data_IF_229585039009
#
_entry.id   IF_229585039009
#
_cell.length_a   1.000
_cell.length_b   1.000
_cell.length_c   1.000
_cell.angle_alpha   90.00
_cell.angle_beta   90.00
_cell.angle_gamma   90.00
#
_symmetry.space_group_name_H-M   'P 1'
#
loop_
_entity.id
_entity.type
_entity.pdbx_description
1 polymer ?
#
# COMPACT_ATOMS: atom_id res chain seq x y z
N UNK A 1 -21.71 -16.08 14.74
CA UNK A 1 -20.96 -15.15 15.62
C UNK A 1 -21.34 -14.23 15.18
N UNK A 2 -22.31 -13.11 16.01
CA UNK A 2 -22.15 -11.51 15.71
C UNK A 2 -21.43 -11.13 16.01
N UNK A 3 -20.72 -10.46 15.06
CA UNK A 3 -19.56 -9.19 15.76
C UNK A 3 -20.10 -7.89 16.43
N UNK A 4 -18.92 -7.27 17.36
CA UNK A 4 -19.36 -6.02 17.89
C UNK A 4 -19.35 -5.00 17.28
N UNK A 5 -20.44 -3.80 17.41
CA UNK A 5 -21.00 -2.39 16.03
C UNK A 5 -20.12 -2.23 15.75
N UNK A 6 -18.51 -1.84 16.47
CA UNK A 6 -17.51 -1.29 15.86
C UNK A 6 -16.39 -1.69 15.11
N UNK A 7 -16.50 -3.05 14.98
CA UNK A 7 -15.82 -3.86 14.12
C UNK A 7 -14.81 -3.46 13.14
N UNK A 8 -15.80 -2.93 12.02
CA UNK A 8 -15.97 -2.57 10.59
C UNK A 8 -15.07 -1.42 10.40
N UNK A 9 -15.45 -0.27 11.31
CA UNK A 9 -14.90 1.03 11.96
C UNK A 9 -12.77 0.68 11.91
N UNK A 10 -12.98 -0.15 13.06
CA UNK A 10 -11.25 -0.69 13.44
C UNK A 10 -10.69 -1.12 12.42
N UNK A 11 -11.24 -2.24 11.48
CA UNK A 11 -10.62 -3.12 10.58
C UNK A 11 -10.20 -2.02 9.47
N UNK A 12 -11.18 -1.11 9.11
CA UNK A 12 -10.93 -0.01 7.88
C UNK A 12 -9.89 1.01 7.95
N UNK A 13 -9.58 1.04 9.78
CA UNK A 13 -8.45 2.01 10.07
C UNK A 13 -7.36 1.07 9.87
N UNK A 14 -7.26 -0.22 9.91
CA UNK A 14 -6.26 -0.79 9.93
C UNK A 14 -5.18 -0.74 8.02
N UNK A 15 -6.52 0.40 7.27
CA UNK A 15 -5.33 0.19 6.20
C UNK A 15 -4.21 1.31 5.93
N UNK A 16 -4.07 2.14 7.06
CA UNK A 16 -3.34 2.72 7.35
C UNK A 16 -2.05 2.45 6.73
N UNK A 17 -1.77 0.96 6.82
CA UNK A 17 -0.19 0.03 7.00
C UNK A 17 -0.11 -0.12 4.98
N UNK A 18 -1.09 0.04 4.53
CA UNK A 18 -0.53 0.28 2.77
C UNK A 18 0.08 1.22 2.32
N UNK A 19 0.21 2.54 3.34
CA UNK A 19 0.41 3.90 3.15
C UNK A 19 1.93 3.48 3.40
N UNK A 20 2.11 2.61 4.75
CA UNK A 20 3.70 2.47 5.01
C UNK A 20 4.35 1.85 3.87
N UNK A 21 3.80 0.97 3.03
CA UNK A 21 4.29 -0.13 1.89
C UNK A 21 4.73 0.97 1.07
N UNK A 22 3.51 1.63 0.47
CA UNK A 22 3.48 2.33 -0.31
C UNK A 22 5.13 3.31 -0.43
N UNK A 23 5.14 4.32 0.51
CA UNK A 23 6.46 5.20 0.95
C UNK A 23 7.20 4.19 1.02
N UNK A 24 7.60 3.03 1.79
CA UNK A 24 8.96 1.96 1.27
C UNK A 24 9.45 1.87 0.06
N UNK A 25 8.44 1.58 -0.41
CA UNK A 25 8.80 1.35 -1.72
C UNK A 25 9.31 2.17 -2.72
N UNK A 26 8.49 3.56 -2.59
CA UNK A 26 8.88 4.50 -3.05
C UNK A 26 10.31 5.16 -3.16
N UNK A 27 10.65 4.89 -1.80
CA UNK A 27 12.33 5.32 -1.33
C UNK A 27 12.99 3.93 -1.29
N UNK A 28 12.87 2.84 -1.67
CA UNK A 28 13.69 1.65 -2.19
C UNK A 28 14.01 2.06 -3.85
N UNK A 29 12.86 1.99 -4.60
CA UNK A 29 12.61 2.90 -6.27
C UNK A 29 13.32 3.69 -5.90
N UNK A 30 13.69 4.61 -5.48
CA UNK A 30 14.18 6.29 -5.68
C UNK A 30 15.99 5.67 -5.64
N UNK A 31 16.33 4.74 -4.43
CA UNK A 31 17.64 4.59 -4.36
C UNK A 31 17.77 3.36 -4.80
N UNK A 32 17.01 2.76 -5.95
CA UNK A 32 17.43 2.16 -6.52
C UNK A 32 17.84 2.39 -8.37
N UNK A 33 17.16 3.45 -8.39
CA UNK A 33 17.42 4.43 -9.27
C UNK A 33 18.40 5.01 -9.49
N UNK A 34 19.18 5.51 -8.04
CA UNK A 34 20.42 6.52 -8.17
C UNK A 34 21.31 5.38 -8.10
N UNK A 35 21.62 4.38 -7.78
CA UNK A 35 22.50 3.17 -7.99
C UNK A 35 22.64 3.30 -9.57
N UNK A 36 21.48 2.78 -10.35
CA UNK A 36 21.81 2.68 -12.09
C UNK A 36 22.24 3.75 -12.41
N UNK A 37 22.26 4.73 -11.69
CA UNK A 37 22.62 6.50 -12.41
C UNK A 37 23.85 7.12 -11.87
N UNK A 38 24.24 6.32 -11.04
CA UNK A 38 26.00 6.62 -9.95
C UNK A 38 27.05 7.44 -11.31
N UNK A 39 26.80 8.88 -10.57
CA UNK A 39 27.84 9.05 -11.12
C UNK A 39 29.21 9.79 -9.94
N UNK A 40 30.57 9.15 -10.07
CA UNK A 40 31.42 9.68 -8.96
C UNK A 40 31.85 10.65 -8.85
N UNK A 41 31.17 12.16 -9.43
CA UNK A 41 30.94 13.55 -9.01
C UNK A 41 29.89 13.34 -7.91
N UNK A 42 29.37 12.90 -8.09
CA UNK A 42 27.91 12.85 -6.89
C UNK A 42 28.20 13.42 -5.56
N UNK A 43 27.86 14.64 -4.89
CA UNK A 43 27.86 14.75 -3.26
C UNK A 43 26.33 13.86 -2.80
N UNK A 44 26.95 12.78 -2.69
CA UNK A 44 25.93 11.88 -1.67
C UNK A 44 25.25 12.36 -0.61
N UNK A 45 25.69 13.02 0.46
CA UNK A 45 25.05 14.36 1.43
C UNK A 45 23.82 15.10 0.92
N UNK A 46 23.89 15.91 -0.07
CA UNK A 46 22.54 16.21 -1.20
C UNK A 46 21.79 15.12 -1.70
N UNK A 47 22.59 14.42 -2.10
CA UNK A 47 21.09 13.52 -2.75
C UNK A 47 20.37 12.38 -1.44
N UNK A 48 21.30 11.95 -0.44
CA UNK A 48 20.68 11.64 0.75
C UNK A 48 19.41 12.55 1.29
N UNK A 49 19.90 13.90 1.32
CA UNK A 49 18.87 14.82 1.85
C UNK A 49 17.58 14.78 0.90
N UNK A 50 17.99 14.92 -0.46
CA UNK A 50 17.14 14.95 -1.30
C UNK A 50 16.31 13.75 -1.52
N UNK A 51 16.41 12.71 -1.63
CA UNK A 51 15.68 11.63 -1.13
C UNK A 51 14.74 11.63 -0.26
N UNK A 52 15.32 11.79 1.05
CA UNK A 52 14.63 11.89 2.69
C UNK A 52 13.21 12.98 2.19
N UNK A 53 14.09 14.08 1.59
CA UNK A 53 12.23 14.99 1.44
C UNK A 53 11.43 15.15 0.07
N UNK A 54 12.34 14.45 -0.66
CA UNK A 54 11.85 14.51 -2.14
C UNK A 54 11.14 13.54 -1.90
N UNK A 55 11.14 12.23 -1.79
CA UNK A 55 10.21 11.16 -1.95
C UNK A 55 8.65 11.74 -1.06
N UNK A 56 8.86 11.92 0.43
CA UNK A 56 7.29 12.52 0.83
C UNK A 56 6.69 13.37 0.04
N UNK A 57 7.80 14.22 -0.60
CA UNK A 57 6.80 16.17 -1.08
C UNK A 57 6.25 15.37 -2.65
N UNK A 58 6.81 14.19 -3.15
CA UNK A 58 6.21 13.57 -4.50
C UNK A 58 4.99 13.20 -4.24
N UNK A 59 5.12 12.08 -3.18
CA UNK A 59 4.03 11.47 -2.66
C UNK A 59 2.78 12.34 -2.61
N UNK A 60 2.75 13.39 -1.63
CA UNK A 60 1.72 14.05 -1.36
C UNK A 60 1.46 15.37 -2.57
N UNK A 61 2.41 15.37 -3.38
CA UNK A 61 2.38 16.51 -4.43
C UNK A 61 1.50 16.15 -6.01
N UNK A 62 2.28 14.88 -6.09
CA UNK A 62 1.38 14.18 -7.53
C UNK A 62 0.69 13.01 -6.91
N UNK A 63 1.17 12.57 -6.24
CA UNK A 63 0.97 10.59 -5.17
C UNK A 63 -0.70 11.16 -4.68
N UNK A 64 -1.23 12.35 -4.45
CA UNK A 64 -2.07 12.47 -3.49
C UNK A 64 -3.40 11.91 -3.47
N UNK A 65 -3.47 11.86 -4.94
CA UNK A 65 -5.04 11.57 -5.60
C UNK A 65 -5.32 9.79 -5.77
N UNK A 66 -3.89 9.04 -6.12
CA UNK A 66 -3.96 7.87 -5.94
C UNK A 66 -3.84 7.30 -4.61
N UNK A 67 -3.20 7.55 -3.91
CA UNK A 67 -3.68 7.46 -2.66
C UNK A 67 -4.40 7.58 -2.05
N UNK A 68 -5.12 8.81 -2.21
CA UNK A 68 -6.74 8.68 -1.42
C UNK A 68 -7.79 8.06 -2.49
N UNK A 69 -7.80 7.75 -3.50
CA UNK A 69 -8.42 7.10 -4.36
C UNK A 69 -8.46 5.12 -4.13
N UNK A 70 -7.15 4.97 -3.64
CA UNK A 70 -6.63 2.95 -3.53
C UNK A 70 -7.50 3.28 -1.97
N UNK A 71 -7.06 4.51 -1.26
CA UNK A 71 -7.21 3.92 0.36
C UNK A 71 -8.85 3.95 0.35
N UNK A 72 -10.08 4.95 -0.10
CA UNK A 72 -11.18 4.48 -0.69
C UNK A 72 -11.72 3.55 -1.47
N UNK A 73 -10.82 2.90 -2.21
CA UNK A 73 -11.13 1.63 -3.08
C UNK A 73 -11.13 0.53 -1.74
N UNK A 74 -10.06 0.25 -0.74
CA UNK A 74 -9.73 -0.37 -0.56
C UNK A 74 -10.79 -0.25 1.18
N UNK A 75 -11.29 0.92 1.68
CA UNK A 75 -12.17 0.75 2.94
C UNK A 75 -13.52 0.58 2.03
N UNK A 76 -13.82 0.74 1.12
CA UNK A 76 -15.45 0.22 0.50
C UNK A 76 -15.17 -1.08 0.26
N UNK A 77 -14.12 -1.98 -0.22
CA UNK A 77 -13.68 -3.23 -0.57
C UNK A 77 -13.85 -3.56 0.89
N UNK A 78 -12.95 -3.45 1.66
CA UNK A 78 -13.42 -3.99 3.30
C UNK A 78 -14.65 -3.56 4.03
N UNK A 79 -15.69 -3.09 3.65
CA UNK A 79 -16.99 -2.79 4.42
C UNK A 79 -17.57 -3.88 3.43
N UNK A 80 -17.64 -3.97 2.14
CA UNK A 80 -18.57 -5.11 1.61
C UNK A 80 -18.08 -6.44 2.08
N UNK A 81 -16.43 -6.77 1.90
CA UNK A 81 -15.83 -7.99 2.00
C UNK A 81 -16.34 -8.68 3.69
N UNK A 82 -15.92 -7.74 4.45
CA UNK A 82 -16.35 -8.14 5.93
C UNK A 82 -17.83 -8.12 6.45
N UNK A 83 -18.72 -7.44 5.47
CA UNK A 83 -20.10 -7.89 5.55
C UNK A 83 -20.50 -9.36 5.23
N UNK A 84 -20.19 -9.85 4.38
CA UNK A 84 -20.63 -11.19 3.48
C UNK A 84 -19.79 -12.14 4.08
N UNK A 85 -18.20 -12.31 4.07
CA UNK A 85 -17.14 -13.25 4.55
C UNK A 85 -16.95 -12.49 5.92
N UNK A 86 -17.38 -13.53 7.03
CA UNK A 86 -17.39 -13.39 8.44
C UNK A 86 -15.99 -14.15 8.81
N UNK A 87 -15.53 -15.14 8.26
CA UNK A 87 -15.11 -16.26 8.86
C UNK A 87 -13.66 -16.66 8.50
N UNK A 88 -13.21 -15.75 7.22
CA UNK A 88 -11.92 -15.92 6.34
C UNK A 88 -11.08 -14.74 5.70
N UNK A 89 -10.33 -14.32 7.06
CA UNK A 89 -9.52 -13.19 7.04
C UNK A 89 -8.46 -13.11 5.41
N UNK A 90 -7.43 -14.44 5.61
CA UNK A 90 -6.78 -14.17 4.57
C UNK A 90 -7.61 -14.79 3.07
N UNK A 91 -8.82 -14.76 2.68
CA UNK A 91 -9.37 -14.72 1.65
C UNK A 91 -9.95 -13.62 1.45
N UNK A 92 -10.72 -12.64 2.31
CA UNK A 92 -10.34 -11.61 2.34
C UNK A 92 -9.18 -10.27 1.63
N UNK A 93 -8.21 -11.03 1.99
CA UNK A 93 -7.16 -9.93 2.01
C UNK A 93 -6.48 -10.67 0.38
N UNK A 94 -6.86 -11.69 0.27
CA UNK A 94 -6.07 -11.94 -1.16
C UNK A 94 -7.53 -11.39 -2.40
N UNK A 95 -8.87 -11.56 -2.07
CA UNK A 95 -9.44 -10.94 -2.92
C UNK A 95 -9.78 -9.50 -3.28
N UNK A 96 -8.88 -8.38 -2.11
CA UNK A 96 -8.58 -7.00 -2.06
C UNK A 96 -7.86 -7.02 -2.79
N UNK A 97 -6.69 -7.67 -2.91
CA UNK A 97 -5.14 -7.94 -3.84
C UNK A 97 -5.89 -7.98 -4.94
N UNK A 98 -6.37 -9.21 -5.59
CA UNK A 98 -7.25 -9.49 -6.63
C UNK A 98 -7.69 -8.38 -7.48
N UNK A 99 -8.37 -7.64 -6.96
CA UNK A 99 -9.61 -6.66 -7.43
C UNK A 99 -8.60 -5.41 -7.85
N UNK A 100 -7.53 -4.85 -6.33
CA UNK A 100 -6.80 -3.54 -7.12
C UNK A 100 -5.50 -3.79 -8.62
N UNK A 101 -4.81 -5.27 -8.04
CA UNK A 101 -4.09 -5.40 -8.52
C UNK A 101 -4.17 -5.19 -10.29
N UNK A 102 -5.45 -5.12 -11.17
CA UNK A 102 -5.20 -4.91 -12.29
C UNK A 102 -5.15 -4.02 -12.35
N UNK A 103 -5.76 -2.57 -11.81
CA UNK A 103 -5.52 -1.45 -12.12
C UNK A 103 -4.22 -0.91 -11.89
N UNK A 104 -2.90 -1.74 -10.88
CA UNK A 104 -1.60 -1.65 -11.13
C UNK A 104 -1.16 -2.15 -12.09
N UNK A 105 -1.67 -2.67 -12.77
CA UNK A 105 -0.46 -4.08 -13.79
C UNK A 105 -1.04 -2.84 -14.97
N UNK A 106 -1.57 -2.45 -15.33
CA UNK A 106 -2.79 -1.45 -16.18
C UNK A 106 -1.60 -0.01 -16.30
N UNK A 107 -1.48 0.45 -15.50
CA UNK A 107 -1.01 1.63 -15.07
C UNK A 107 0.85 1.50 -15.58
N UNK A 108 1.43 0.29 -14.91
CA UNK A 108 2.46 -0.22 -15.23
C UNK A 108 3.35 0.00 -16.64
N UNK A 109 1.83 -0.82 -17.73
CA UNK A 109 2.17 -0.65 -19.42
C UNK A 109 2.01 0.58 -19.25
N UNK A 110 0.52 1.16 -19.28
CA UNK A 110 0.44 2.08 -19.72
C UNK A 110 1.59 3.27 -19.96
N UNK A 111 2.24 3.41 -18.57
CA UNK A 111 3.06 4.98 -17.74
C UNK A 111 4.50 4.29 -18.12
N UNK A 112 4.63 3.35 -18.54
CA UNK A 112 6.27 1.94 -18.64
C UNK A 112 7.12 2.52 -17.79
N UNK A 113 6.25 2.89 -16.13
CA UNK A 113 6.99 2.62 -15.08
C UNK A 113 6.83 1.38 -14.30
N UNK A 114 7.55 0.54 -14.15
CA UNK A 114 7.55 -0.67 -12.98
C UNK A 114 7.40 -0.04 -11.82
N UNK A 115 7.58 0.72 -11.46
CA UNK A 115 7.05 1.49 -9.59
C UNK A 115 5.75 0.47 -9.79
N UNK A 116 5.10 0.71 -10.18
CA UNK A 116 3.69 0.21 -9.94
C UNK A 116 3.32 -1.14 -10.06
N UNK A 117 3.85 -2.09 -10.69
CA UNK A 117 4.27 -3.42 -9.94
C UNK A 117 4.67 -3.55 -8.81
N UNK A 118 5.76 -2.94 -8.40
CA UNK A 118 6.49 -3.00 -6.74
C UNK A 118 5.10 -2.19 -6.08
N UNK A 119 4.28 -1.47 -6.13
CA UNK A 119 3.08 -1.20 -5.56
C UNK A 119 2.30 -2.33 -5.55
N UNK A 120 1.94 -3.13 -6.45
CA UNK A 120 1.24 -4.27 -6.25
C UNK A 120 1.79 -5.22 -5.54
N UNK A 121 3.11 -5.59 -5.02
CA UNK A 121 3.78 -6.58 -4.51
C UNK A 121 3.65 -6.13 -2.99
N UNK A 122 3.86 -5.01 -2.83
CA UNK A 122 3.93 -4.18 -1.34
C UNK A 122 2.56 -4.17 -0.67
N UNK A 123 1.45 -3.89 -1.73
CA UNK A 123 0.17 -4.24 -1.37
C UNK A 123 -0.06 -5.58 -0.58
N UNK A 124 0.42 -6.81 -1.55
CA UNK A 124 0.41 -8.06 -0.80
C UNK A 124 1.01 -8.14 0.51
N UNK A 125 2.37 -7.84 0.67
CA UNK A 125 2.94 -7.75 2.15
C UNK A 125 2.40 -6.86 2.99
N UNK A 126 1.88 -5.84 3.00
CA UNK A 126 1.05 -4.71 3.47
C UNK A 126 -0.21 -5.61 4.03
N UNK A 127 -1.03 -6.25 3.05
CA UNK A 127 -2.05 -7.18 3.34
C UNK A 127 -1.82 -8.14 4.59
N UNK A 128 -0.47 -8.81 4.14
CA UNK A 128 -0.19 -9.94 4.62
C UNK A 128 -0.17 -9.16 6.70
N UNK A 129 0.59 -8.17 6.87
CA UNK A 129 0.70 -7.70 8.07
C UNK A 129 -0.60 -7.13 8.24
N UNK A 130 -1.47 -7.00 7.83
CA UNK A 130 -2.46 -6.41 7.88
C UNK A 130 -3.95 -7.58 8.59
N UNK A 131 -3.65 -8.23 8.03
CA UNK A 131 -4.58 -9.82 8.33
C UNK A 131 -4.11 -9.94 9.63
N UNK A 132 -2.94 -10.08 10.27
CA UNK A 132 -2.70 -10.15 11.63
C UNK A 132 -3.07 -9.13 12.59
N UNK A 133 -3.14 -7.92 12.13
CA UNK A 133 -4.11 -6.68 13.20
C UNK A 133 -5.85 -7.24 13.50
N UNK A 134 -6.35 -7.65 11.98
CA UNK A 134 -8.06 -7.87 12.12
C UNK A 134 -7.96 -9.35 12.98
N UNK A 135 -7.25 -9.99 12.81
CA UNK A 135 -6.98 -11.33 13.83
C UNK A 135 -7.55 -11.04 14.84
N UNK A 136 -6.52 -9.66 15.50
CA UNK A 136 -6.34 -9.39 17.33
C UNK A 136 -7.76 -8.59 17.54
N UNK A 137 -8.76 -7.80 16.33
CA UNK A 137 -9.11 -7.31 16.21
C UNK A 137 -11.05 -7.99 16.48
N UNK A 138 -10.90 -9.56 15.65
CA UNK A 138 -11.78 -10.30 15.42
C UNK A 138 -11.95 -11.31 16.64
N UNK A 139 -11.20 -11.94 17.16
CA UNK A 139 -10.68 -12.70 17.92
C UNK A 139 -10.16 -12.70 18.96
N UNK A 140 -9.41 -11.64 19.44
CA UNK A 140 -8.72 -11.29 20.24
C UNK A 140 -7.53 -12.28 20.50
N UNK A 141 -6.38 -12.71 19.45
CA UNK A 141 -5.18 -13.48 19.70
C UNK A 141 -3.81 -12.50 18.92
#
# INVERSE_FOLDING_TARGET
MAFKPNYLTKIALTNWIHLLGFYLWLEISAIAHLFVNYDSSDNWQSILFGLLLGVPFLMFSYGLLIIVGFLLVIVLLDLILFSIIKNNILLIMVIEWILIIPIFIYWAFKYEYWLWLGLSFTLLITQYIRSKKIGKILFGI
#
